data_IF_583677204446
#
_entry.id   IF_583677204446
#
_cell.length_a   1.000
_cell.length_b   1.000
_cell.length_c   1.000
_cell.angle_alpha   90.00
_cell.angle_beta   90.00
_cell.angle_gamma   90.00
#
_symmetry.space_group_name_H-M   'P 1'
#
loop_
_entity.id
_entity.type
_entity.pdbx_description
1 polymer ?
#
# COMPACT_ATOMS: atom_id res chain seq x y z
N UNK A 1 -5.71 14.21 -27.25
CA UNK A 1 -4.64 13.02 -27.02
C UNK A 1 -5.07 12.46 -25.48
N UNK A 2 -5.59 11.37 -25.88
CA UNK A 2 -6.18 10.85 -24.85
C UNK A 2 -5.34 10.32 -23.73
N UNK A 3 -6.02 10.76 -22.93
CA UNK A 3 -5.27 10.38 -21.61
C UNK A 3 -4.98 8.63 -21.42
N UNK A 4 -4.19 8.33 -20.90
CA UNK A 4 -4.09 7.08 -20.66
C UNK A 4 -4.01 6.84 -18.78
N UNK A 5 -4.94 5.76 -17.90
CA UNK A 5 -5.46 5.73 -17.26
C UNK A 5 -4.68 3.97 -16.99
N UNK A 6 -4.31 4.00 -15.94
CA UNK A 6 -3.66 3.06 -14.93
C UNK A 6 -4.56 2.68 -13.75
N UNK A 7 -5.35 1.54 -14.07
CA UNK A 7 -6.14 1.29 -12.50
C UNK A 7 -5.86 0.23 -11.82
N UNK A 8 -4.51 -0.17 -11.69
CA UNK A 8 -4.28 -1.08 -11.37
C UNK A 8 -3.89 -0.55 -9.80
N UNK A 9 -3.43 -1.08 -9.17
CA UNK A 9 -2.75 -0.51 -7.15
C UNK A 9 -1.68 0.42 -7.82
N UNK A 10 -1.83 1.15 -6.49
CA UNK A 10 -0.57 2.51 -6.66
C UNK A 10 1.30 1.25 -6.56
N UNK A 11 1.32 0.56 -5.74
CA UNK A 11 2.54 -0.68 -5.97
C UNK A 11 2.86 -1.11 -7.21
N UNK A 12 1.63 -1.69 -8.14
CA UNK A 12 2.02 -2.36 -9.43
C UNK A 12 1.89 -1.34 -10.01
N UNK A 13 1.49 -0.21 -10.02
CA UNK A 13 1.69 1.28 -10.86
C UNK A 13 3.88 1.55 -10.91
N UNK A 14 3.76 1.64 -9.49
CA UNK A 14 5.34 2.41 -8.81
C UNK A 14 5.67 1.36 -9.89
N UNK A 15 5.86 0.03 -9.94
CA UNK A 15 6.63 -1.32 -10.62
C UNK A 15 6.87 -1.09 -11.63
N UNK A 16 5.52 -1.11 -12.64
CA UNK A 16 5.48 -0.99 -13.85
C UNK A 16 4.22 -0.67 -14.06
N UNK A 17 4.32 0.92 -15.28
CA UNK A 17 3.45 1.56 -15.85
C UNK A 17 3.61 1.53 -17.44
N UNK A 18 2.83 2.04 -17.77
CA UNK A 18 2.59 2.58 -19.55
C UNK A 18 3.26 4.01 -19.18
N UNK A 19 4.23 3.83 -19.61
CA UNK A 19 5.22 5.80 -19.63
C UNK A 19 4.10 6.49 -20.03
N UNK A 20 3.95 7.74 -19.22
CA UNK A 20 3.19 8.89 -18.76
C UNK A 20 1.57 8.55 -18.59
N UNK A 21 1.06 7.17 -18.24
CA UNK A 21 -0.30 7.04 -17.50
C UNK A 21 -0.42 7.56 -16.34
N UNK A 22 -1.20 7.89 -16.07
CA UNK A 22 -1.77 8.30 -15.13
C UNK A 22 -2.24 7.22 -13.88
N UNK A 23 -1.90 6.93 -12.64
CA UNK A 23 -2.71 5.60 -11.99
C UNK A 23 -3.66 6.80 -10.77
N UNK A 24 -4.79 6.08 -11.54
CA UNK A 24 -6.18 6.15 -11.08
C UNK A 24 -6.96 4.95 -10.39
N UNK A 25 -6.50 4.14 -9.22
CA UNK A 25 -6.92 2.65 -8.83
C UNK A 25 -8.25 2.72 -9.12
N UNK A 26 -8.55 1.32 -9.41
CA UNK A 26 -10.55 1.12 -10.23
C UNK A 26 -11.25 1.02 -8.45
N UNK A 27 -10.86 1.23 -7.80
CA UNK A 27 -11.28 1.64 -6.48
C UNK A 27 -12.11 3.21 -6.28
N UNK A 28 -10.61 3.97 -6.42
CA UNK A 28 -10.63 5.37 -6.14
C UNK A 28 -11.10 5.68 -7.45
N UNK A 29 -11.89 5.97 -8.83
CA UNK A 29 -12.24 6.30 -9.87
C UNK A 29 -13.46 7.42 -9.36
N UNK A 30 -14.43 6.95 -8.10
CA UNK A 30 -15.45 8.06 -8.29
C UNK A 30 -14.94 9.23 -7.65
N UNK A 31 -13.68 9.32 -7.23
CA UNK A 31 -12.72 10.58 -6.86
C UNK A 31 -12.30 11.59 -8.20
N UNK A 32 -12.29 10.87 -9.04
CA UNK A 32 -11.76 11.54 -10.21
C UNK A 32 -12.88 12.03 -11.15
N UNK A 33 -14.21 11.52 -11.15
CA UNK A 33 -15.02 12.32 -12.41
C UNK A 33 -14.91 13.90 -12.70
N UNK A 34 -15.17 13.67 -11.95
CA UNK A 34 -14.73 15.94 -12.04
C UNK A 34 -13.37 16.10 -13.29
N UNK A 35 -12.77 15.70 -12.55
CA UNK A 35 -11.02 15.68 -13.24
C UNK A 35 -11.18 15.22 -14.32
N UNK A 36 -12.26 14.29 -14.78
CA UNK A 36 -11.98 13.02 -16.09
C UNK A 36 -13.38 13.96 -16.87
N UNK A 37 -13.85 14.98 -16.67
CA UNK A 37 -14.94 15.16 -16.92
C UNK A 37 -15.06 15.77 -18.94
N UNK A 38 -14.89 15.70 -19.88
CA UNK A 38 -14.96 15.74 -21.02
C UNK A 38 -13.70 15.57 -21.62
N UNK A 39 -12.67 14.63 -20.96
CA UNK A 39 -11.70 13.50 -21.80
C UNK A 39 -11.83 12.53 -22.01
N UNK A 40 -11.33 11.85 -23.44
CA UNK A 40 -10.74 10.58 -23.76
C UNK A 40 -10.18 9.87 -23.11
N UNK A 41 -10.23 8.75 -22.43
CA UNK A 41 -9.65 8.10 -21.35
C UNK A 41 -9.30 6.84 -22.34
N UNK A 42 -8.00 6.16 -22.01
CA UNK A 42 -7.46 5.14 -22.05
C UNK A 42 -7.34 4.14 -21.01
N UNK A 43 -8.15 3.26 -20.58
CA UNK A 43 -7.91 2.17 -19.37
C UNK A 43 -7.38 1.23 -19.62
N UNK A 44 -6.29 0.73 -18.50
CA UNK A 44 -5.81 -0.35 -18.41
C UNK A 44 -5.80 -1.06 -17.57
N UNK A 45 -5.02 -2.12 -16.83
CA UNK A 45 -4.97 -3.06 -15.36
C UNK A 45 -3.27 -4.10 -15.47
N UNK A 46 -3.37 -4.25 -16.88
CA UNK A 46 -2.38 -5.84 -16.73
C UNK A 46 -3.23 -6.50 -17.17
N UNK A 47 -2.16 -7.94 -17.18
CA UNK A 47 -2.94 -8.89 -18.42
C UNK A 47 -3.72 -9.74 -18.56
N UNK A 48 -5.15 -9.67 -16.80
CA UNK A 48 -5.98 -10.14 -16.81
C UNK A 48 -7.04 -9.49 -17.10
N UNK A 49 -6.71 -7.95 -17.69
CA UNK A 49 -8.32 -7.48 -18.26
C UNK A 49 -8.79 -6.93 -17.36
N UNK A 50 -9.29 -7.68 -15.92
CA UNK A 50 -10.53 -7.41 -15.26
C UNK A 50 -10.82 -6.24 -14.83
N UNK A 51 -9.83 -5.32 -14.24
CA UNK A 51 -10.19 -4.02 -13.54
C UNK A 51 -10.51 -2.72 -14.60
N UNK A 52 -9.41 -3.07 -15.89
CA UNK A 52 -10.18 -2.50 -16.85
C UNK A 52 -11.22 -1.90 -17.42
N UNK A 53 -11.58 -3.49 -17.85
CA UNK A 53 -13.64 -3.49 -17.95
C UNK A 53 -14.58 -3.10 -16.83
N UNK A 54 -13.77 -2.93 -15.90
CA UNK A 54 -15.06 -2.65 -14.54
C UNK A 54 -14.86 -1.12 -14.84
N UNK A 55 -13.55 -0.56 -14.85
CA UNK A 55 -13.18 0.77 -15.01
C UNK A 55 -13.71 1.33 -16.11
N UNK A 56 -13.40 1.17 -17.08
CA UNK A 56 -14.40 1.51 -18.53
C UNK A 56 -16.23 1.41 -18.50
N UNK A 57 -16.76 0.60 -17.70
CA UNK A 57 -17.98 0.46 -17.49
C UNK A 57 -18.65 1.51 -16.72
N UNK A 58 -17.76 2.05 -15.41
CA UNK A 58 -17.78 2.84 -14.04
C UNK A 58 -18.14 3.84 -15.38
N UNK A 59 -17.18 4.60 -15.02
CA UNK A 59 -16.76 6.14 -16.46
C UNK A 59 -17.60 5.99 -17.44
N UNK A 60 -18.41 5.21 -18.47
CA UNK A 60 -19.67 5.20 -19.25
C UNK A 60 -20.78 5.85 -18.34
N UNK A 61 -20.84 5.18 -17.54
CA UNK A 61 -22.22 4.94 -16.41
C UNK A 61 -22.24 6.57 -16.01
N UNK A 62 -21.08 7.14 -15.93
CA UNK A 62 -20.54 8.85 -15.64
C UNK A 62 -20.78 9.39 -16.83
N UNK A 63 -20.71 8.96 -17.97
CA UNK A 63 -20.93 9.98 -18.85
C UNK A 63 -19.50 10.29 -19.41
N UNK A 64 -18.33 9.60 -19.13
CA UNK A 64 -16.84 9.60 -19.58
C UNK A 64 -16.77 9.24 -20.51
N UNK A 65 -16.20 9.77 -21.64
CA UNK A 65 -15.62 8.80 -22.43
C UNK A 65 -14.41 7.97 -22.33
N UNK A 66 -14.97 6.54 -22.04
CA UNK A 66 -13.48 5.83 -21.55
C UNK A 66 -13.65 4.52 -22.74
N UNK A 67 -12.50 4.08 -22.92
CA UNK A 67 -11.98 2.87 -24.13
C UNK A 67 -11.06 1.87 -22.78
N UNK A 68 -11.17 0.68 -23.54
CA UNK A 68 -10.09 -0.17 -22.61
C UNK A 68 -8.68 -0.51 -23.46
N UNK A 69 -7.58 -0.55 -23.09
CA UNK A 69 -6.30 -0.90 -23.95
C UNK A 69 -6.24 -2.66 -23.46
N UNK A 70 -6.95 -3.50 -24.48
CA UNK A 70 -6.45 -4.67 -24.68
C UNK A 70 -5.27 -5.14 -24.15
N UNK A 71 -5.33 -6.32 -22.65
CA UNK A 71 -3.63 -6.98 -22.42
C UNK A 71 -2.94 -7.47 -23.57
N UNK A 72 -3.51 -7.84 -24.70
CA UNK A 72 -2.61 -8.11 -25.87
C UNK A 72 -2.01 -6.18 -26.77
N UNK A 73 -2.67 -5.50 -26.38
CA UNK A 73 -2.09 -4.28 -26.62
C UNK A 73 -0.76 -3.49 -26.16
N UNK A 74 -0.57 -4.30 -24.81
CA UNK A 74 0.37 -3.93 -23.76
C UNK A 74 1.78 -3.46 -23.96
N UNK A 75 2.18 -4.80 -24.52
CA UNK A 75 3.41 -4.84 -24.99
C UNK A 75 4.11 -3.95 -26.31
N UNK A 76 2.78 -3.21 -27.18
CA UNK A 76 3.15 -1.85 -27.88
C UNK A 76 3.75 -0.40 -27.12
N UNK A 77 3.50 -0.43 -26.14
CA UNK A 77 3.73 0.50 -25.34
C UNK A 77 5.19 0.57 -24.31
N UNK A 78 5.82 1.96 -24.67
CA UNK A 78 6.62 2.06 -23.55
C UNK A 78 6.52 1.75 -22.12
N UNK A 79 7.11 0.90 -21.13
CA UNK A 79 7.18 0.91 -20.21
C UNK A 79 8.15 1.10 -19.08
N UNK A 80 7.70 1.94 -18.04
CA UNK A 80 8.65 2.14 -17.22
C UNK A 80 7.90 2.29 -15.72
N UNK A 81 8.99 1.76 -14.56
CA UNK A 81 8.73 1.79 -13.03
C UNK A 81 9.84 1.67 -12.15
N UNK A 82 9.83 1.42 -11.20
CA UNK A 82 10.74 1.34 -10.31
C UNK A 82 10.92 -0.05 -9.74
N UNK A 83 11.77 -0.61 -8.86
CA UNK A 83 11.78 -1.60 -7.72
C UNK A 83 11.17 -1.58 -6.74
N UNK A 84 10.40 -2.16 -6.18
CA UNK A 84 10.16 -1.50 -4.61
C UNK A 84 9.63 -3.00 -3.84
N UNK A 85 11.06 -2.73 -2.87
CA UNK A 85 10.63 -3.96 -1.86
C UNK A 85 10.11 -3.47 -0.34
N UNK A 86 9.10 -4.55 -0.17
CA UNK A 86 8.68 -3.96 1.63
C UNK A 86 9.57 -4.56 2.76
N UNK A 87 9.57 -3.81 4.07
CA UNK A 87 10.07 -4.57 4.96
C UNK A 87 8.50 -4.52 5.72
N UNK A 88 8.39 -5.63 6.58
CA UNK A 88 7.42 -5.79 7.29
C UNK A 88 7.81 -6.17 8.52
N UNK A 89 7.22 -5.16 9.92
CA UNK A 89 7.87 -5.47 11.10
C UNK A 89 6.72 -5.66 12.00
N UNK A 90 6.46 -7.10 12.70
CA UNK A 90 5.54 -7.85 13.57
C UNK A 90 5.89 -6.93 14.63
N UNK A 91 4.82 -6.54 15.50
CA UNK A 91 4.92 -5.51 16.47
C UNK A 91 3.70 -5.92 17.51
N UNK A 92 4.95 -6.17 18.97
CA UNK A 92 3.41 -7.05 20.22
C UNK A 92 3.55 -6.03 20.98
N UNK A 93 2.37 -4.88 21.68
CA UNK A 93 2.69 -4.06 22.48
C UNK A 93 1.69 -4.68 23.86
N UNK A 94 2.90 -4.08 24.82
CA UNK A 94 2.59 -4.17 26.22
C UNK A 94 0.62 -3.70 26.26
N UNK A 95 0.08 -4.74 27.16
CA UNK A 95 -1.32 -4.11 27.76
C UNK A 95 -1.09 -2.57 28.64
N UNK A 96 -1.92 -1.97 27.97
CA UNK A 96 -2.20 -0.18 28.65
C UNK A 96 -1.12 0.20 28.17
N UNK A 97 -0.16 0.36 27.38
CA UNK A 97 0.27 0.93 26.59
C UNK A 97 0.40 1.20 24.88
N UNK A 98 -0.66 1.14 24.12
CA UNK A 98 -0.83 0.68 23.23
C UNK A 98 -0.99 2.66 22.61
N UNK A 99 -2.26 3.39 22.90
CA UNK A 99 -2.23 4.91 22.29
C UNK A 99 -1.12 5.49 22.65
N UNK A 100 0.59 4.91 23.75
CA UNK A 100 1.68 5.68 23.93
C UNK A 100 2.71 5.19 22.71
N UNK A 101 2.51 3.75 22.44
CA UNK A 101 3.12 3.43 21.60
C UNK A 101 2.66 3.84 20.25
N UNK A 102 1.23 3.97 20.11
CA UNK A 102 0.54 4.62 18.56
C UNK A 102 1.58 6.06 18.20
N UNK A 103 1.62 6.75 18.99
CA UNK A 103 2.00 7.85 19.25
C UNK A 103 3.28 8.25 19.14
N UNK A 104 4.22 6.82 19.32
CA UNK A 104 5.54 7.08 19.00
C UNK A 104 6.04 6.54 17.39
N UNK A 105 5.00 5.52 16.88
CA UNK A 105 5.17 4.99 15.64
C UNK A 105 4.80 5.74 14.67
N UNK A 106 3.54 6.57 14.93
CA UNK A 106 3.68 8.46 14.46
C UNK A 106 4.86 9.33 13.96
N UNK A 107 5.20 9.20 15.22
CA UNK A 107 6.80 10.38 14.94
C UNK A 107 7.57 9.48 14.74
N UNK A 108 7.90 8.42 14.49
CA UNK A 108 8.74 7.44 14.03
C UNK A 108 8.90 7.99 12.29
N UNK A 109 6.98 7.24 11.94
CA UNK A 109 6.92 6.99 10.75
C UNK A 109 6.86 8.70 9.82
N UNK A 110 6.78 10.02 11.09
CA UNK A 110 7.70 11.30 10.05
C UNK A 110 8.63 11.40 9.72
N UNK A 111 9.60 11.12 10.79
CA UNK A 111 11.04 11.12 10.78
C UNK A 111 11.46 10.07 10.10
N UNK A 112 10.51 9.58 9.14
CA UNK A 112 10.77 8.35 7.88
C UNK A 112 10.41 8.92 6.71
N UNK A 113 9.79 9.89 6.18
CA UNK A 113 8.96 10.03 5.32
C UNK A 113 10.72 11.00 4.62
N UNK A 114 11.29 11.17 4.87
CA UNK A 114 12.39 12.27 4.33
C UNK A 114 13.63 11.35 3.61
N UNK A 115 13.53 10.66 4.31
CA UNK A 115 14.61 9.60 4.33
C UNK A 115 15.21 8.92 2.94
N UNK A 116 16.17 8.81 2.33
CA UNK A 116 16.03 8.41 1.03
C UNK A 116 16.31 6.95 0.75
N UNK A 117 14.92 6.98 -0.75
CA UNK A 117 14.42 5.59 -1.13
C UNK A 117 13.55 4.95 -0.22
N UNK A 118 12.75 5.84 0.73
CA UNK A 118 11.37 5.45 1.28
C UNK A 118 10.24 5.72 0.40
N UNK A 119 9.42 5.34 0.32
CA UNK A 119 8.22 5.40 -0.72
C UNK A 119 7.00 5.78 0.01
N UNK A 120 7.04 4.87 0.83
CA UNK A 120 5.80 4.79 1.78
C UNK A 120 5.87 3.97 3.16
N UNK A 121 4.90 4.21 4.00
CA UNK A 121 4.50 3.22 5.29
C UNK A 121 2.73 3.07 5.49
N UNK A 122 2.15 1.64 5.54
CA UNK A 122 1.28 1.85 6.36
C UNK A 122 1.04 0.66 7.70
N UNK A 123 0.52 1.37 8.88
CA UNK A 123 0.51 0.53 10.00
C UNK A 123 -0.68 0.37 9.97
N UNK A 124 -1.15 -1.55 10.46
CA UNK A 124 -2.31 -1.85 10.64
C UNK A 124 -2.08 -2.68 12.49
N UNK A 125 -3.56 -2.23 12.89
CA UNK A 125 -3.40 -3.01 14.17
C UNK A 125 -4.35 -3.79 14.23
N UNK A 126 -3.81 -5.16 14.48
CA UNK A 126 -5.28 -6.58 14.76
C UNK A 126 -6.31 -6.67 15.70
N UNK A 127 -7.25 -6.03 14.81
CA UNK A 127 -8.17 -5.74 16.34
C UNK A 127 -9.31 -6.84 16.55
N UNK A 128 -9.86 -8.07 15.38
CA UNK A 128 -10.27 -9.33 15.83
C UNK A 128 -9.58 -10.78 15.38
N UNK A 129 -10.24 -11.42 15.25
CA UNK A 129 -10.31 -12.87 14.49
C UNK A 129 -11.21 -13.20 13.97
N UNK A 130 -11.00 -13.36 12.06
CA UNK A 130 -11.16 -14.16 10.96
C UNK A 130 -12.19 -15.32 11.28
N UNK A 131 -13.58 -15.39 12.09
CA UNK A 131 -14.08 -16.49 11.83
C UNK A 131 -14.22 -17.62 10.88
N UNK A 132 -14.88 -17.00 9.46
CA UNK A 132 -15.17 -17.46 8.09
C UNK A 132 -13.75 -17.63 7.74
N UNK A 133 -12.81 -16.67 7.90
CA UNK A 133 -11.72 -16.89 6.94
C UNK A 133 -10.50 -18.16 7.28
N UNK A 134 -10.87 -18.04 9.16
CA UNK A 134 -10.60 -19.13 9.93
C UNK A 134 -10.64 -20.41 9.73
N UNK A 135 -12.01 -20.45 9.09
CA UNK A 135 -12.91 -21.62 9.67
C UNK A 135 -13.25 -22.36 11.41
N UNK A 136 -13.50 -21.33 11.73
CA UNK A 136 -13.61 -21.04 13.17
C UNK A 136 -15.56 -21.58 13.69
N UNK A 137 -15.59 -22.14 14.49
CA UNK A 137 -16.79 -22.35 15.20
C UNK A 137 -16.68 -21.33 16.73
N UNK A 138 -18.27 -20.92 16.19
CA UNK A 138 -18.91 -20.03 17.48
C UNK A 138 -19.56 -18.42 16.71
N UNK A 139 -19.78 -17.88 18.10
CA UNK A 139 -20.65 -16.84 17.90
C UNK A 139 -19.18 -15.95 17.83
N UNK A 140 -19.48 -14.55 16.94
CA UNK A 140 -18.62 -13.64 17.21
C UNK A 140 -19.00 -13.05 18.59
N UNK A 141 -18.22 -13.33 19.87
CA UNK A 141 -17.70 -12.71 20.72
C UNK A 141 -16.75 -11.98 20.95
N UNK A 142 -16.73 -10.66 21.20
CA UNK A 142 -15.57 -9.59 21.46
C UNK A 142 -14.05 -10.25 21.81
N UNK A 143 -13.07 -10.95 20.38
CA UNK A 143 -12.47 -11.34 21.40
C UNK A 143 -11.37 -10.36 21.43
N UNK A 144 -10.68 -10.65 22.57
CA UNK A 144 -9.23 -9.53 22.56
C UNK A 144 -8.24 -9.95 22.12
N UNK A 145 -7.86 -9.13 21.32
CA UNK A 145 -5.88 -9.60 20.67
C UNK A 145 -4.97 -8.90 21.63
N UNK A 146 -4.18 -9.88 22.42
CA UNK A 146 -3.63 -9.97 23.64
C UNK A 146 -2.11 -10.80 23.73
N UNK A 147 -1.01 -9.76 23.63
CA UNK A 147 -0.51 -8.56 23.37
C UNK A 147 -1.29 -7.95 22.24
N UNK A 148 -1.75 -6.85 22.09
CA UNK A 148 -2.01 -5.76 21.28
C UNK A 148 -0.85 -6.28 20.00
N UNK A 149 -1.58 -6.81 18.64
CA UNK A 149 -0.48 -6.73 17.82
C UNK A 149 -0.68 -5.92 16.26
N UNK A 150 0.51 -5.28 15.85
CA UNK A 150 0.32 -4.34 14.93
C UNK A 150 1.46 -4.95 13.88
N UNK A 151 1.15 -4.67 12.47
CA UNK A 151 2.02 -4.97 11.76
C UNK A 151 2.44 -3.30 11.13
N UNK A 152 3.83 -3.18 10.89
CA UNK A 152 4.06 -1.75 9.76
C UNK A 152 4.77 -2.19 8.56
N UNK A 153 3.91 -2.00 7.61
CA UNK A 153 4.89 -2.39 6.37
C UNK A 153 5.31 -1.07 5.95
N UNK A 154 7.04 -1.15 5.17
CA UNK A 154 7.53 0.25 4.83
C UNK A 154 7.67 -0.10 3.47
N UNK A 155 8.05 0.94 2.56
CA UNK A 155 8.07 0.98 1.02
C UNK A 155 8.88 1.32 0.74
N UNK A 156 10.45 0.48 0.06
CA UNK A 156 11.42 1.13 -0.11
C UNK A 156 12.12 0.79 -1.96
N UNK A 157 12.73 1.91 -1.93
CA UNK A 157 13.42 1.41 -3.16
C UNK A 157 14.81 0.37 -3.43
N UNK A 158 15.16 -0.27 -2.12
CA UNK A 158 16.15 -1.18 -2.51
C UNK A 158 16.33 -1.52 -0.66
N UNK A 159 16.76 -2.95 -0.50
CA UNK A 159 17.25 -3.31 0.83
C UNK A 159 18.24 -2.56 0.99
N UNK A 160 19.38 -2.15 0.31
CA UNK A 160 20.27 -1.43 0.86
C UNK A 160 19.88 0.42 1.67
N UNK A 161 18.78 1.02 0.69
CA UNK A 161 18.15 1.84 1.40
C UNK A 161 17.67 1.54 2.52
N UNK A 162 16.96 0.82 2.72
CA UNK A 162 16.16 0.56 4.17
C UNK A 162 17.46 0.42 5.22
N UNK A 163 18.37 -0.33 5.22
CA UNK A 163 19.67 -1.05 5.99
C UNK A 163 20.32 0.45 6.26
N UNK A 164 20.29 1.29 5.56
CA UNK A 164 20.80 2.69 5.57
C UNK A 164 20.25 3.43 6.45
N UNK A 165 18.74 3.58 6.31
CA UNK A 165 17.50 3.97 7.22
C UNK A 165 17.77 3.95 8.39
N UNK A 166 18.35 2.66 9.06
CA UNK A 166 18.38 1.91 10.40
C UNK A 166 19.62 2.96 11.04
N UNK A 167 20.50 3.43 10.20
CA UNK A 167 21.85 3.97 10.44
C UNK A 167 22.04 5.27 10.68
N UNK A 168 20.65 6.01 11.03
CA UNK A 168 20.36 7.40 11.24
C UNK A 168 19.86 7.36 12.75
N UNK A 169 20.82 8.80 13.27
CA UNK A 169 20.38 8.64 14.82
C UNK A 169 19.41 8.94 15.73
N UNK A 170 18.10 9.96 14.87
CA UNK A 170 16.79 10.19 14.97
C UNK A 170 16.39 8.63 14.62
N UNK A 171 16.51 8.11 13.72
CA UNK A 171 15.50 6.77 13.45
C UNK A 171 15.86 5.61 14.83
N UNK A 172 17.39 5.37 15.27
CA UNK A 172 17.76 4.89 16.22
C UNK A 172 17.07 4.84 17.61
N UNK A 173 16.93 6.58 17.65
CA UNK A 173 16.68 6.79 18.74
C UNK A 173 14.35 6.73 18.93
N UNK A 174 14.03 7.12 17.82
CA UNK A 174 12.75 6.77 17.54
C UNK A 174 12.19 5.25 18.16
N UNK A 175 13.00 4.15 17.37
CA UNK A 175 13.05 2.92 17.95
C UNK A 175 13.22 2.07 19.43
N UNK A 176 14.46 3.33 20.20
CA UNK A 176 14.60 3.03 21.40
C UNK A 176 13.09 3.36 22.45
N UNK A 177 12.76 4.51 21.95
CA UNK A 177 11.94 5.25 22.83
C UNK A 177 10.57 4.19 22.58
N UNK A 178 10.10 3.24 21.59
CA UNK A 178 9.26 2.06 21.52
C UNK A 178 9.39 0.99 22.31
N UNK A 179 11.12 0.74 22.79
CA UNK A 179 11.46 -0.14 23.42
C UNK A 179 10.45 -0.94 24.69
N UNK A 180 10.23 0.42 25.32
CA UNK A 180 9.71 0.06 26.58
C UNK A 180 8.05 -0.22 26.57
N UNK A 181 7.48 0.21 25.66
CA UNK A 181 6.03 -0.18 25.24
C UNK A 181 5.76 -1.63 24.17
N UNK A 182 6.57 -2.73 24.03
CA UNK A 182 6.90 -3.48 23.07
C UNK A 182 6.81 -4.37 24.33
N UNK A 183 6.42 -5.48 24.39
CA UNK A 183 5.89 -7.03 24.46
C UNK A 183 6.88 -7.95 24.07
N UNK A 184 7.05 -8.01 23.08
CA UNK A 184 8.40 -8.69 22.28
C UNK A 184 8.77 -7.43 21.35
N UNK A 185 10.51 -8.51 21.23
CA UNK A 185 11.47 -7.60 20.44
C UNK A 185 10.53 -7.74 18.98
N UNK A 186 10.64 -6.67 17.72
CA UNK A 186 9.94 -6.50 16.94
C UNK A 186 10.42 -7.80 15.90
N UNK A 187 9.80 -8.39 15.11
CA UNK A 187 10.50 -9.06 13.75
C UNK A 187 10.38 -8.65 12.20
N UNK A 188 11.45 -7.97 11.83
CA UNK A 188 11.24 -7.85 10.48
C UNK A 188 11.64 -8.75 9.53
N UNK A 189 10.60 -8.86 8.32
CA UNK A 189 11.18 -9.62 7.24
C UNK A 189 11.21 -8.70 5.69
N UNK A 190 12.05 -8.69 4.56
CA UNK A 190 11.69 -8.60 3.33
C UNK A 190 10.53 -9.00 3.07
N UNK A 191 9.73 -8.65 2.21
CA UNK A 191 8.98 -9.45 1.08
C UNK A 191 9.05 -8.59 -0.51
N UNK A 192 7.98 -9.06 -1.18
CA UNK A 192 8.44 -8.65 -2.56
C UNK A 192 6.57 -8.48 -3.09
N UNK A 193 6.44 -7.21 -3.61
CA UNK A 193 5.03 -7.11 -3.66
C UNK A 193 4.27 -8.05 -5.22
N UNK A 194 3.85 -8.83 -5.38
CA UNK A 194 3.05 -9.89 -6.26
C UNK A 194 2.22 -9.36 -6.98
N UNK A 195 1.28 -8.49 -6.34
CA UNK A 195 0.14 -7.72 -7.13
C UNK A 195 -0.39 -6.92 -6.09
#
# INVERSE_FOLDING_TARGET
MDLIIDVKTREEYYMDHIKGALNIPVWDLEFYLDFLEGKSVRVYCGPRGKRSEMAVRFLREHGIDASEIPPDELDEYEMEGEPMVVAINYLSVKPGHEEAFEEQVEDLCMDTMDKKGFIGTKVVRATDISFGGSMLHGDYHEIEIKPAKYIMLTYWKSREAHETFHEHDDIMQGFKEMIPHIAVMPYEEFAEILH
#
